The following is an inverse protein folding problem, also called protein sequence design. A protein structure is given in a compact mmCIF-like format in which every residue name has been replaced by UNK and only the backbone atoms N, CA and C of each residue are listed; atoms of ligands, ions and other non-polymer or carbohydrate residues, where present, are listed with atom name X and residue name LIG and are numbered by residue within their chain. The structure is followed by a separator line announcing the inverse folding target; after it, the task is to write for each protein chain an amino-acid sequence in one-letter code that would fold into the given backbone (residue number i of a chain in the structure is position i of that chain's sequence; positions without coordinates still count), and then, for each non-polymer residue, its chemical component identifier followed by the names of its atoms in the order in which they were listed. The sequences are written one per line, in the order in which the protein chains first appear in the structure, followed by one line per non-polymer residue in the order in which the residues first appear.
data_IF_960189914031
#
_entry.id   IF_960189914031
#
_cell.length_a   1.000
_cell.length_b   1.000
_cell.length_c   1.000
_cell.angle_alpha   90.00
_cell.angle_beta   90.00
_cell.angle_gamma   90.00
#
_symmetry.space_group_name_H-M   'P 1'
#
loop_
_entity.id
_entity.type
_entity.pdbx_description
1 polymer ?
#
# COMPACT_ATOMS: atom_id res chain seq x y z
N UNK A 1 -30.63 4.20 0.32
CA UNK A 1 -30.62 6.00 0.03
C UNK A 1 -31.76 5.79 1.38
N UNK A 2 -30.80 7.09 2.09
CA UNK A 2 -31.92 7.08 3.79
C UNK A 2 -32.80 8.63 3.36
N UNK A 3 -33.71 8.40 2.79
CA UNK A 3 -34.60 10.18 2.44
C UNK A 3 -34.64 10.92 2.88
N UNK A 4 -35.44 10.39 4.43
CA UNK A 4 -35.79 10.67 5.63
C UNK A 4 -34.89 11.38 6.76
N UNK A 5 -33.27 11.50 6.12
CA UNK A 5 -32.13 12.11 6.39
C UNK A 5 -31.78 13.40 6.02
N UNK A 6 -31.22 14.38 6.57
CA UNK A 6 -30.03 14.89 5.79
C UNK A 6 -28.78 14.99 6.34
N UNK A 7 -27.47 14.74 5.75
CA UNK A 7 -26.16 14.93 5.81
C UNK A 7 -25.91 16.63 6.50
N UNK A 8 -24.04 16.40 6.82
CA UNK A 8 -23.79 17.40 7.47
C UNK A 8 -24.17 18.87 6.37
N UNK A 9 -24.55 20.04 6.73
CA UNK A 9 -25.10 21.45 6.13
C UNK A 9 -26.32 20.92 5.32
N UNK A 10 -27.20 20.02 5.81
CA UNK A 10 -28.16 19.88 4.57
C UNK A 10 -27.09 19.09 3.28
N UNK A 11 -26.40 18.06 3.40
CA UNK A 11 -25.95 17.48 2.01
C UNK A 11 -26.72 15.80 2.20
N UNK A 12 -27.12 15.81 0.63
CA UNK A 12 -28.15 14.76 -0.16
C UNK A 12 -27.33 14.22 -1.28
N UNK A 13 -27.27 12.53 -1.13
CA UNK A 13 -27.99 11.82 -0.60
C UNK A 13 -27.57 11.48 0.21
N UNK A 14 -28.02 11.40 1.66
CA UNK A 14 -27.37 10.32 2.99
C UNK A 14 -27.98 9.11 2.38
N UNK A 15 -26.84 8.08 2.54
CA UNK A 15 -26.51 6.18 1.89
C UNK A 15 -25.98 5.62 3.25
N UNK A 16 -26.54 4.22 3.16
CA UNK A 16 -25.96 3.13 3.84
C UNK A 16 -24.36 2.74 3.12
N UNK A 17 -23.35 2.79 3.56
CA UNK A 17 -22.31 2.41 2.53
C UNK A 17 -21.85 3.51 1.39
N UNK A 18 -20.94 3.17 0.55
CA UNK A 18 -20.31 3.74 -0.27
C UNK A 18 -19.81 3.38 -1.60
N UNK A 19 -19.78 3.74 -2.62
CA UNK A 19 -20.07 3.19 -4.16
C UNK A 19 -18.10 2.01 -4.22
N UNK A 20 -17.36 2.43 -2.99
CA UNK A 20 -16.30 1.67 -3.16
C UNK A 20 -16.28 -0.07 -2.78
N UNK A 21 -17.74 -0.16 -2.25
CA UNK A 21 -18.23 -1.61 -1.85
C UNK A 21 -17.84 -2.61 -3.37
N UNK A 22 -18.27 -1.73 -4.85
CA UNK A 22 -17.54 -2.07 -5.92
C UNK A 22 -16.17 -2.35 -6.49
N UNK A 23 -15.27 -1.42 -5.95
CA UNK A 23 -14.00 -1.30 -5.85
C UNK A 23 -13.01 -2.37 -5.32
N UNK A 24 -12.30 -2.90 -6.34
CA UNK A 24 -11.23 -3.96 -6.12
C UNK A 24 -10.10 -2.85 -5.60
N UNK A 25 -9.64 -3.34 -4.62
CA UNK A 25 -8.42 -3.12 -3.89
C UNK A 25 -7.67 -3.82 -3.65
N UNK A 26 -6.18 -3.85 -4.23
CA UNK A 26 -5.86 -5.12 -3.75
C UNK A 26 -4.55 -5.01 -2.73
N UNK A 27 -4.33 -3.58 -2.30
CA UNK A 27 -3.29 -3.41 -1.59
C UNK A 27 -3.95 -3.66 0.13
N UNK A 28 -5.34 -4.16 0.28
CA UNK A 28 -5.96 -4.68 1.67
C UNK A 28 -5.55 -5.77 1.85
N UNK A 29 -5.11 -6.75 0.84
CA UNK A 29 -4.43 -8.32 1.60
C UNK A 29 -3.14 -8.02 1.73
N UNK A 30 -2.35 -7.41 1.56
CA UNK A 30 -1.04 -6.69 2.30
C UNK A 30 -1.28 -6.22 3.52
N UNK A 31 -2.16 -5.43 3.67
CA UNK A 31 -2.05 -4.85 5.37
C UNK A 31 -2.86 -6.15 6.21
N UNK A 32 -3.75 -7.12 5.95
CA UNK A 32 -4.46 -8.42 6.13
C UNK A 32 -3.18 -9.38 6.94
N UNK A 33 -2.46 -9.19 5.55
CA UNK A 33 -1.34 -10.37 6.02
C UNK A 33 -0.21 -9.94 6.46
N UNK A 34 0.19 -8.71 6.39
CA UNK A 34 1.41 -8.61 7.17
C UNK A 34 0.29 -8.73 9.15
N UNK A 35 -0.62 -8.30 9.06
CA UNK A 35 -1.64 -8.52 10.68
C UNK A 35 -1.36 -9.87 10.89
N UNK A 36 -1.96 -10.44 10.30
CA UNK A 36 -1.81 -12.44 10.28
C UNK A 36 -0.28 -12.70 10.48
N UNK A 37 0.78 -11.81 9.74
CA UNK A 37 1.94 -12.09 10.07
C UNK A 37 2.45 -12.31 11.68
N UNK A 38 1.73 -10.61 12.27
CA UNK A 38 2.20 -10.50 13.76
C UNK A 38 1.85 -11.17 14.35
N UNK A 39 0.37 -11.45 14.15
CA UNK A 39 -0.24 -12.61 15.40
C UNK A 39 0.57 -13.81 15.29
N UNK A 40 0.61 -14.69 14.50
CA UNK A 40 2.17 -15.77 14.36
C UNK A 40 3.44 -15.50 15.33
N UNK A 41 4.04 -14.00 15.15
CA UNK A 41 5.07 -13.68 16.04
C UNK A 41 5.13 -13.91 16.71
N UNK A 42 3.61 -12.84 17.66
CA UNK A 42 3.33 -12.26 19.42
C UNK A 42 2.51 -13.30 20.26
N UNK A 43 1.93 -13.97 19.68
CA UNK A 43 0.60 -14.75 19.86
C UNK A 43 0.90 -16.38 20.32
N UNK A 44 0.88 -16.48 21.25
CA UNK A 44 0.73 -17.85 21.47
C UNK A 44 -0.37 -19.03 20.88
N UNK A 45 -0.96 -19.36 19.93
CA UNK A 45 -1.84 -19.78 19.26
C UNK A 45 -1.89 -21.63 20.03
N UNK A 46 -3.41 -21.94 19.79
CA UNK A 46 -3.64 -23.12 19.70
C UNK A 46 -3.59 -24.63 18.74
N UNK A 47 -3.20 -25.24 18.63
CA UNK A 47 -3.54 -25.99 17.22
C UNK A 47 -4.30 -25.47 16.24
N UNK A 48 -5.87 -25.48 16.64
CA UNK A 48 -7.08 -25.00 16.18
C UNK A 48 -6.62 -23.89 15.34
N UNK A 49 -6.34 -22.91 16.02
CA UNK A 49 -6.44 -21.41 15.59
C UNK A 49 -5.15 -21.76 14.24
N UNK A 50 -4.08 -22.19 14.59
CA UNK A 50 -3.16 -22.29 13.28
C UNK A 50 -3.65 -22.62 12.62
N UNK A 51 -4.07 -23.90 12.55
CA UNK A 51 -4.52 -24.22 11.54
C UNK A 51 -5.51 -23.63 10.63
N UNK A 52 -6.80 -23.53 11.40
CA UNK A 52 -7.95 -22.25 10.97
C UNK A 52 -7.27 -21.36 10.21
N UNK A 53 -6.28 -20.61 11.30
CA UNK A 53 -5.71 -19.23 10.04
C UNK A 53 -4.88 -19.47 9.01
N UNK A 54 -3.68 -20.98 9.01
CA UNK A 54 -3.10 -21.25 7.84
C UNK A 54 -4.19 -21.55 6.48
N UNK A 55 -5.17 -22.22 6.64
CA UNK A 55 -6.63 -21.86 5.32
C UNK A 55 -6.93 -20.74 5.23
N UNK A 56 -6.91 -19.85 6.21
CA UNK A 56 -7.11 -18.38 5.35
C UNK A 56 -6.16 -17.76 4.79
N UNK A 57 -4.73 -17.89 5.33
CA UNK A 57 -3.56 -17.65 4.64
C UNK A 57 -3.61 -17.91 3.21
N UNK A 58 -3.75 -19.22 2.90
CA UNK A 58 -3.75 -20.10 1.62
C UNK A 58 -4.79 -19.32 0.62
N UNK A 59 -6.04 -19.11 1.33
CA UNK A 59 -7.08 -18.37 0.58
C UNK A 59 -6.94 -17.29 0.13
N UNK A 60 -6.35 -16.43 0.60
CA UNK A 60 -5.43 -14.68 0.67
C UNK A 60 -4.68 -14.83 -0.66
N UNK A 61 -3.68 -15.86 -0.21
CA UNK A 61 -2.67 -15.71 -0.75
C UNK A 61 -2.37 -16.47 -2.49
N UNK A 62 -3.98 -17.49 -2.91
CA UNK A 62 -4.62 -17.79 -3.80
C UNK A 62 -5.04 -16.84 -4.83
N UNK A 63 -5.85 -15.99 -3.73
CA UNK A 63 -6.39 -14.63 -4.69
C UNK A 63 -5.48 -13.51 -5.12
N UNK A 64 -4.33 -13.17 -4.13
CA UNK A 64 -3.48 -12.40 -4.86
C UNK A 64 -2.57 -12.81 -6.03
N UNK A 65 -2.14 -13.99 -5.82
CA UNK A 65 -1.45 -14.56 -7.37
C UNK A 65 -2.14 -14.42 -8.51
N UNK A 66 -3.24 -14.61 -8.44
CA UNK A 66 -4.31 -14.13 -9.45
C UNK A 66 -4.53 -13.04 -9.85
N UNK A 67 -4.20 -11.72 -8.67
CA UNK A 67 -5.17 -10.84 -8.92
C UNK A 67 -4.23 -9.60 -8.85
N UNK A 68 -2.65 -9.60 -8.42
CA UNK A 68 -1.62 -8.80 -8.59
C UNK A 68 -1.39 -7.95 -9.70
N UNK A 69 -1.66 -9.17 -10.78
CA UNK A 69 -1.49 -8.57 -12.43
C UNK A 69 -2.67 -7.53 -12.75
N UNK A 70 -3.57 -6.98 -12.01
CA UNK A 70 -5.16 -6.57 -12.71
C UNK A 70 -4.34 -5.21 -12.31
N UNK A 71 -5.33 -4.67 -12.54
CA UNK A 71 -5.13 -2.86 -12.10
C UNK A 71 -6.08 -2.79 -11.29
N UNK A 72 -6.43 -2.13 -10.28
CA UNK A 72 -7.16 -1.96 -8.85
C UNK A 72 -7.45 -0.39 -8.98
N UNK A 73 -8.04 -0.01 -7.86
CA UNK A 73 -8.58 1.69 -7.25
C UNK A 73 -7.34 1.91 -6.28
N UNK A 74 -6.81 1.42 -5.71
CA UNK A 74 -5.54 1.60 -5.25
C UNK A 74 -5.95 2.51 -3.69
N UNK A 75 -5.05 2.66 -2.81
CA UNK A 75 -5.12 2.90 -1.41
C UNK A 75 -6.33 4.11 -1.18
N UNK A 76 -6.54 4.67 -2.18
CA UNK A 76 -7.30 6.23 -2.04
C UNK A 76 -8.79 5.58 -2.77
N UNK A 77 -8.97 4.47 -2.96
CA UNK A 77 -10.55 4.51 -3.49
C UNK A 77 -11.04 5.77 -4.68
N UNK A 78 -9.99 5.54 -5.87
CA UNK A 78 -10.28 6.48 -6.78
C UNK A 78 -11.44 6.01 -7.98
N UNK A 79 -12.05 6.56 -7.99
CA UNK A 79 -13.06 6.28 -8.87
C UNK A 79 -13.31 6.35 -10.45
N UNK A 80 -12.46 6.83 -11.13
CA UNK A 80 -11.61 6.58 -12.50
C UNK A 80 -11.23 5.37 -12.53
N UNK A 81 -10.72 5.19 -13.93
CA UNK A 81 -10.60 4.08 -14.24
C UNK A 81 -9.70 3.12 -13.70
N UNK A 82 -9.47 1.79 -13.21
CA UNK A 82 -8.35 0.87 -13.04
C UNK A 82 -7.23 1.12 -13.36
N UNK A 83 -5.91 0.97 -12.40
CA UNK A 83 -5.04 1.66 -12.74
C UNK A 83 -4.20 0.69 -12.16
N UNK A 84 -2.73 0.60 -12.63
CA UNK A 84 -1.45 -0.10 -12.18
C UNK A 84 -0.92 0.65 -10.95
N UNK A 85 -1.54 0.58 -9.59
CA UNK A 85 -0.81 1.46 -8.41
C UNK A 85 0.41 0.68 -7.97
N UNK A 86 1.60 1.50 -7.66
CA UNK A 86 2.38 1.19 -7.24
C UNK A 86 2.16 0.70 -5.60
N UNK A 87 1.49 1.19 -5.13
CA UNK A 87 1.29 1.06 -3.68
C UNK A 87 0.34 -0.29 -3.31
N UNK A 88 -0.34 -0.73 -4.32
CA UNK A 88 -1.20 -1.83 -4.07
C UNK A 88 -0.27 -3.17 -4.95
N UNK A 89 0.49 -2.83 -5.84
CA UNK A 89 1.58 -3.60 -6.00
C UNK A 89 2.54 -4.02 -5.15
N UNK A 90 3.38 -3.28 -4.01
CA UNK A 90 4.13 -3.08 -3.29
C UNK A 90 2.97 -3.68 -1.66
N UNK A 91 1.71 -3.74 -1.80
CA UNK A 91 0.88 -4.99 -0.81
C UNK A 91 0.71 -5.89 -1.52
N UNK A 92 0.55 -5.98 -2.70
CA UNK A 92 0.56 -7.81 -3.14
C UNK A 92 1.80 -8.19 -2.76
N UNK A 93 3.15 -7.54 -3.00
CA UNK A 93 4.55 -8.28 -2.07
C UNK A 93 4.61 -8.25 -1.02
N UNK A 94 3.71 -7.35 -0.12
CA UNK A 94 4.05 -7.81 1.04
C UNK A 94 3.27 -9.02 1.09
N UNK A 95 1.86 -8.85 1.18
CA UNK A 95 1.00 -10.23 1.14
C UNK A 95 2.15 -11.74 1.31
N UNK A 96 2.67 -11.37 -0.07
CA UNK A 96 3.13 -13.00 -0.31
C UNK A 96 4.80 -13.24 0.26
N UNK A 97 5.60 -12.33 0.41
CA UNK A 97 6.40 -12.20 1.14
C UNK A 97 6.29 -12.69 2.82
N UNK A 98 5.23 -12.68 3.46
CA UNK A 98 3.96 -12.65 4.93
C UNK A 98 4.03 -13.74 4.91
N UNK A 99 2.96 -14.05 3.50
CA UNK A 99 2.73 -15.82 3.52
C UNK A 99 4.31 -16.83 3.27
N UNK A 100 4.67 -16.19 2.57
CA UNK A 100 6.50 -17.42 2.54
C UNK A 100 6.99 -17.09 4.24
N UNK A 101 6.74 -16.27 4.76
CA UNK A 101 7.63 -16.14 6.22
C UNK A 101 6.32 -17.17 6.90
N UNK A 102 5.22 -16.94 7.28
CA UNK A 102 4.52 -18.21 7.94
C UNK A 102 4.71 -19.24 7.46
N UNK A 103 4.49 -19.13 6.06
CA UNK A 103 5.12 -21.34 5.59
C UNK A 103 6.26 -21.58 6.31
N UNK A 104 7.29 -20.58 6.22
CA UNK A 104 8.52 -21.28 6.84
C UNK A 104 8.22 -21.39 8.03
N UNK A 105 7.94 -20.14 9.00
CA UNK A 105 7.21 -20.91 10.58
C UNK A 105 6.78 -22.39 10.39
N UNK A 106 6.09 -22.49 9.77
CA UNK A 106 4.87 -24.02 9.99
C UNK A 106 5.62 -24.56 9.47
N UNK A 107 7.16 -24.69 8.57
CA UNK A 107 7.44 -25.71 8.21
C UNK A 107 7.06 -26.28 6.88
N UNK A 108 6.33 -25.81 6.49
CA UNK A 108 5.48 -25.95 5.15
C UNK A 108 6.28 -25.39 3.73
N UNK A 109 7.68 -25.40 3.54
CA UNK A 109 8.81 -25.37 2.56
C UNK A 109 8.13 -24.81 1.01
N UNK A 110 7.02 -25.70 0.62
CA UNK A 110 6.66 -25.74 -0.99
C UNK A 110 6.03 -24.53 -0.85
N UNK A 111 5.06 -24.48 -0.34
CA UNK A 111 4.62 -23.31 -0.03
C UNK A 111 5.27 -21.76 -0.18
N UNK A 112 6.12 -21.99 1.06
CA UNK A 112 7.33 -20.74 1.29
C UNK A 112 8.29 -20.66 0.08
N UNK A 113 8.55 -21.26 -0.86
CA UNK A 113 9.40 -21.11 -1.87
C UNK A 113 8.27 -20.96 -3.33
N UNK A 114 7.14 -21.50 -2.83
CA UNK A 114 6.17 -20.94 -4.19
C UNK A 114 5.94 -19.26 -4.10
N UNK A 115 5.85 -19.06 -2.49
CA UNK A 115 5.10 -17.66 -2.43
C UNK A 115 6.54 -16.18 -2.76
N UNK A 116 7.31 -17.10 -1.87
CA UNK A 116 8.34 -16.45 -2.62
C UNK A 116 8.94 -15.53 -3.60
N UNK A 117 8.79 -17.04 -4.60
CA UNK A 117 9.19 -16.58 -6.15
C UNK A 117 8.00 -16.08 -6.85
N UNK A 118 6.67 -15.66 -6.14
CA UNK A 118 5.90 -15.04 -6.54
C UNK A 118 6.07 -13.48 -6.34
N UNK A 119 6.13 -13.14 -5.14
CA UNK A 119 7.14 -12.00 -4.21
C UNK A 119 8.59 -11.62 -5.60
N UNK A 120 9.04 -12.54 -5.52
CA UNK A 120 10.38 -11.95 -6.65
C UNK A 120 9.52 -11.49 -7.67
N UNK A 121 8.51 -11.99 -8.72
CA UNK A 121 7.90 -11.26 -9.67
C UNK A 121 7.62 -9.81 -9.12
N UNK A 122 6.66 -9.56 -8.17
CA UNK A 122 5.93 -8.46 -8.00
C UNK A 122 7.11 -7.59 -7.63
N UNK A 123 8.26 -7.67 -7.20
CA UNK A 123 9.39 -6.86 -6.85
C UNK A 123 9.88 -6.29 -8.11
N UNK A 124 10.37 -7.41 -8.95
CA UNK A 124 10.80 -7.24 -10.26
C UNK A 124 9.77 -5.97 -10.99
N UNK A 125 8.46 -6.33 -11.14
CA UNK A 125 7.54 -5.38 -11.86
C UNK A 125 7.46 -4.21 -11.47
N UNK A 126 7.52 -3.61 -10.06
CA UNK A 126 7.46 -3.21 -9.52
C UNK A 126 8.98 -1.84 -9.83
N UNK A 127 9.81 -2.89 -9.71
CA UNK A 127 11.34 -1.89 -10.10
C UNK A 127 11.49 -1.59 -11.36
N UNK A 128 10.41 -2.51 -11.92
CA UNK A 128 10.79 -1.98 -13.95
C UNK A 128 9.77 -0.88 -14.21
N UNK A 129 8.24 -1.23 -13.46
CA UNK A 129 7.69 0.15 -14.27
C UNK A 129 6.81 1.00 -13.20
N UNK A 130 7.34 0.71 -12.21
CA UNK A 130 6.86 1.80 -10.69
C UNK A 130 8.14 2.73 -11.08
N UNK A 131 9.18 2.46 -11.15
CA UNK A 131 11.02 3.18 -11.29
C UNK A 131 10.78 4.51 -12.78
N UNK A 132 10.59 5.66 -12.52
CA UNK A 132 10.78 6.55 -13.60
C UNK A 132 11.87 7.46 -13.23
N UNK A 133 13.10 7.05 -14.99
CA UNK A 133 14.34 8.11 -14.90
C UNK A 133 13.91 8.84 -14.33
N UNK A 134 13.17 9.67 -15.48
CA UNK A 134 12.59 11.26 -15.53
C UNK A 134 12.20 11.88 -14.19
N UNK A 135 11.64 11.21 -13.47
CA UNK A 135 11.61 11.68 -12.15
C UNK A 135 12.74 11.78 -10.80
N UNK A 136 13.78 10.21 -11.22
CA UNK A 136 14.40 9.87 -10.46
C UNK A 136 13.33 9.18 -8.94
N UNK A 137 12.53 8.53 -9.62
CA UNK A 137 11.82 8.16 -8.45
C UNK A 137 10.56 7.64 -8.81
N UNK A 138 10.25 6.45 -8.08
CA UNK A 138 8.43 5.79 -7.90
C UNK A 138 7.38 6.31 -8.45
N UNK A 139 6.58 5.97 -9.12
CA UNK A 139 5.25 6.73 -9.60
C UNK A 139 4.42 6.49 -8.84
N UNK A 140 3.05 7.12 -9.14
CA UNK A 140 1.56 6.62 -8.35
C UNK A 140 1.37 5.52 -9.34
N UNK A 141 1.07 5.84 -10.40
CA UNK A 141 1.16 4.44 -11.24
C UNK A 141 1.63 4.17 -12.32
N UNK A 142 2.11 2.84 -12.76
CA UNK A 142 2.48 2.75 -14.04
C UNK A 142 2.72 3.30 -15.15
N UNK A 143 1.65 4.44 -15.68
CA UNK A 143 1.45 4.94 -16.25
C UNK A 143 1.45 6.35 -16.58
N UNK A 144 1.68 6.70 -15.59
CA UNK A 144 1.99 8.34 -15.36
C UNK A 144 2.83 8.56 -14.55
N UNK A 145 3.41 10.18 -14.21
CA UNK A 145 4.44 10.67 -13.34
C UNK A 145 4.16 11.51 -12.20
N UNK A 146 2.92 11.38 -11.53
CA UNK A 146 2.39 11.97 -10.34
C UNK A 146 3.19 11.24 -8.81
N UNK A 147 3.19 11.60 -7.79
CA UNK A 147 3.71 11.74 -6.65
C UNK A 147 2.55 11.11 -5.70
N UNK A 148 2.51 10.31 -5.68
CA UNK A 148 1.84 9.68 -4.47
C UNK A 148 2.41 9.77 -2.91
N UNK A 149 1.74 9.98 -1.83
CA UNK A 149 1.94 9.69 -0.45
C UNK A 149 2.84 8.14 -0.18
N UNK A 150 1.65 7.43 0.00
CA UNK A 150 1.70 5.74 -0.30
C UNK A 150 3.49 5.44 -0.28
N UNK A 151 4.05 5.91 -1.57
CA UNK A 151 4.81 5.14 -1.66
C UNK A 151 5.82 5.35 -0.66
N UNK A 152 5.56 6.02 0.41
CA UNK A 152 6.80 6.34 1.56
C UNK A 152 6.57 4.97 2.53
N UNK A 153 5.61 4.03 2.24
CA UNK A 153 5.55 2.70 3.01
C UNK A 153 5.64 1.71 2.26
N UNK A 154 6.81 2.08 1.37
CA UNK A 154 7.70 0.86 0.76
C UNK A 154 8.62 0.48 1.52
N UNK A 155 9.59 1.00 2.49
CA UNK A 155 10.51 0.99 3.40
C UNK A 155 9.78 -0.04 4.54
N UNK A 156 8.59 0.63 5.10
CA UNK A 156 7.98 0.33 6.78
C UNK A 156 7.44 -1.26 6.52
N UNK A 157 7.42 -1.64 5.68
CA UNK A 157 6.71 -3.35 5.07
C UNK A 157 8.29 -3.87 4.47
N UNK A 158 8.93 -3.65 4.33
CA UNK A 158 10.30 -3.96 3.56
C UNK A 158 10.29 -4.42 2.11
N UNK A 159 10.03 -3.85 1.53
CA UNK A 159 10.06 -3.56 -0.01
C UNK A 159 11.08 -3.12 -0.73
N UNK A 160 11.66 -1.99 -0.09
CA UNK A 160 12.93 -1.94 -0.07
C UNK A 160 13.77 -1.14 0.90
N UNK A 161 14.84 -1.24 0.99
CA UNK A 161 16.12 -1.03 2.12
C UNK A 161 15.87 0.72 2.15
N UNK A 162 15.95 0.76 3.75
CA UNK A 162 16.14 2.40 4.40
C UNK A 162 17.56 3.20 3.73
N UNK A 163 18.65 2.60 3.16
CA UNK A 163 19.66 3.13 2.33
C UNK A 163 19.43 2.64 0.89
N UNK A 164 18.33 2.19 0.63
CA UNK A 164 18.52 2.31 -1.29
C UNK A 164 18.56 3.71 -1.78
N UNK A 165 19.20 3.82 -2.45
CA UNK A 165 19.49 5.34 -3.04
C UNK A 165 18.19 5.90 -4.05
N UNK A 166 17.19 4.65 -4.36
CA UNK A 166 15.85 4.95 -5.18
C UNK A 166 15.50 5.21 -3.82
N UNK A 167 14.72 4.93 -2.67
CA UNK A 167 13.66 4.94 -1.97
C UNK A 167 14.40 6.54 -1.27
N UNK A 168 15.63 6.99 -1.26
CA UNK A 168 15.72 8.23 -0.88
C UNK A 168 15.48 9.43 -1.65
N UNK A 169 15.83 8.97 -3.49
CA UNK A 169 15.25 9.54 -4.20
C UNK A 169 13.73 9.87 -4.21
N UNK A 170 12.99 9.01 -3.87
CA UNK A 170 11.49 8.89 -3.92
C UNK A 170 11.38 9.83 -2.31
N UNK A 171 11.43 9.60 -1.25
CA UNK A 171 11.09 10.48 -0.41
C UNK A 171 11.25 11.78 -0.75
N UNK A 172 12.59 12.74 -0.96
CA UNK A 172 12.95 13.58 -1.70
C UNK A 172 11.97 14.36 -2.87
N UNK A 173 11.48 13.14 -3.62
CA UNK A 173 10.85 13.59 -5.01
C UNK A 173 9.01 13.78 -4.24
N UNK A 174 8.87 12.96 -3.21
CA UNK A 174 7.48 13.02 -2.81
C UNK A 174 7.09 14.08 -1.91
N UNK A 175 8.04 14.53 -1.23
CA UNK A 175 8.25 15.83 -0.34
C UNK A 175 8.31 16.89 -0.93
N UNK A 176 8.90 17.05 -1.84
CA UNK A 176 9.24 18.40 -3.41
C UNK A 176 7.81 18.73 -4.09
N UNK A 177 6.76 17.48 -4.12
CA UNK A 177 6.10 17.76 -4.79
C UNK A 177 4.88 17.45 -3.81
N UNK A 178 4.44 17.14 -2.75
CA UNK A 178 3.40 16.75 -2.10
C UNK A 178 3.45 17.76 -0.65
N UNK A 179 4.51 17.88 -0.23
CA UNK A 179 4.41 19.46 1.26
C UNK A 179 4.10 20.24 0.66
N UNK A 180 3.01 20.70 1.69
CA UNK A 180 2.81 22.03 1.33
C UNK A 180 2.31 22.98 2.91
N UNK A 181 2.99 24.12 3.69
CA UNK A 181 2.68 24.76 4.77
C UNK A 181 3.08 23.48 5.57
N UNK A 182 4.08 22.71 5.89
CA UNK A 182 4.13 22.11 6.67
C UNK A 182 3.69 20.69 6.56
N UNK A 183 2.32 20.60 5.51
CA UNK A 183 1.93 19.44 5.96
C UNK A 183 1.10 18.52 4.22
N UNK A 184 1.44 17.15 4.44
CA UNK A 184 1.42 16.51 3.37
C UNK A 184 -0.39 15.95 2.59
N UNK A 185 -0.16 16.54 1.30
CA UNK A 185 -0.97 15.59 0.65
C UNK A 185 -1.13 14.50 0.16
N UNK A 186 -1.89 14.17 -0.16
CA UNK A 186 -2.04 12.69 -0.05
C UNK A 186 -1.24 12.23 -1.81
N UNK A 187 -1.74 13.18 -2.93
CA UNK A 187 -1.30 12.60 -4.30
C UNK A 187 -1.24 13.92 -4.71
N UNK A 188 -0.72 14.49 -6.23
CA UNK A 188 -0.28 15.41 -6.97
C UNK A 188 -1.60 15.77 -8.17
N UNK A 189 -2.24 14.11 -8.49
CA UNK A 189 -3.05 13.65 -10.04
C UNK A 189 -4.73 14.01 -9.30
N UNK A 190 -4.92 14.41 -10.74
CA UNK A 190 -6.37 14.59 -10.51
C UNK A 190 -6.97 13.41 -10.05
N UNK A 191 -8.18 13.87 -9.70
CA UNK A 191 -9.37 12.54 -9.58
C UNK A 191 -10.75 13.18 -9.38
N UNK A 192 -11.88 12.44 -9.36
CA UNK A 192 -13.10 12.90 -9.69
C UNK A 192 -13.66 13.91 -8.88
N UNK A 193 -12.70 14.59 -7.91
CA UNK A 193 -13.28 15.44 -7.22
C UNK A 193 -11.94 16.67 -7.81
N UNK A 194 -11.26 16.55 -8.91
CA UNK A 194 -10.33 17.37 -9.21
C UNK A 194 -8.58 17.23 -8.44
N UNK A 195 -7.85 18.50 -8.28
CA UNK A 195 -7.15 18.01 -7.68
C UNK A 195 -7.26 18.12 -6.21
N UNK A 196 -6.74 17.15 -5.39
CA UNK A 196 -6.60 17.29 -4.00
C UNK A 196 -6.29 19.05 -3.12
N UNK A 197 -7.00 19.31 -2.52
CA UNK A 197 -7.28 20.66 -1.90
C UNK A 197 -6.57 20.64 -0.52
N UNK A 198 -6.46 19.38 0.04
CA UNK A 198 -6.38 19.00 1.65
C UNK A 198 -5.47 18.24 2.03
N UNK A 199 -4.73 18.27 3.13
CA UNK A 199 -3.85 17.71 3.56
C UNK A 199 -4.15 16.59 4.28
N UNK A 200 -3.52 15.31 4.00
CA UNK A 200 -3.91 14.50 4.72
C UNK A 200 -2.68 14.02 5.71
N UNK A 201 -2.74 14.30 7.41
CA UNK A 201 -2.41 13.77 8.43
C UNK A 201 -1.76 13.00 8.74
N UNK A 202 -2.35 12.01 8.00
CA UNK A 202 -1.09 10.42 8.18
C UNK A 202 0.10 10.46 7.05
N UNK A 203 -0.02 11.15 6.02
CA UNK A 203 1.19 10.96 5.09
C UNK A 203 2.16 12.04 5.74
N UNK A 204 1.67 13.13 6.72
CA UNK A 204 2.92 13.75 7.31
C UNK A 204 3.61 12.98 8.48
N UNK A 205 3.16 12.04 8.97
CA UNK A 205 3.33 11.15 9.55
C UNK A 205 4.56 10.37 8.91
N UNK A 206 3.76 10.03 7.75
CA UNK A 206 4.99 8.91 6.60
C UNK A 206 6.00 9.73 6.79
N UNK A 207 6.19 11.03 6.45
CA UNK A 207 7.08 11.78 5.86
C UNK A 207 7.72 11.58 6.58
N UNK A 208 8.02 12.32 8.17
CA UNK A 208 8.40 12.09 9.04
C UNK A 208 9.48 10.87 9.24
N UNK A 209 8.72 9.74 9.47
CA UNK A 209 9.25 8.68 9.41
C UNK A 209 10.49 8.34 8.17
N UNK A 210 9.93 8.30 7.33
CA UNK A 210 10.54 8.46 6.13
C UNK A 210 12.15 9.01 6.51
N UNK A 211 12.02 10.78 6.53
CA UNK A 211 13.06 11.44 6.60
C UNK A 211 13.99 10.73 7.42
N UNK A 212 13.49 10.38 8.75
CA UNK A 212 14.03 9.66 9.83
C UNK A 212 14.74 8.82 9.40
N UNK A 213 14.23 7.83 8.80
CA UNK A 213 15.20 6.19 8.24
C UNK A 213 16.42 6.79 7.43
N UNK A 214 16.29 7.70 6.42
CA UNK A 214 17.26 8.02 5.39
C UNK A 214 18.07 9.05 6.09
N UNK A 215 18.36 9.44 7.50
CA UNK A 215 19.40 9.80 7.81
C UNK A 215 19.12 11.35 8.23
N UNK A 216 17.92 12.32 7.23
CA UNK A 216 17.46 13.54 7.35
C UNK A 216 16.61 13.63 8.71
N UNK A 217 17.65 13.38 9.95
CA UNK A 217 17.00 13.53 11.51
C UNK A 217 16.51 14.85 11.64
N UNK A 218 17.07 15.48 11.48
CA UNK A 218 16.92 17.20 11.85
C UNK A 218 15.78 17.86 11.20
N UNK A 219 15.73 17.31 10.03
CA UNK A 219 14.12 17.70 8.94
C UNK A 219 13.21 16.95 9.52
N UNK A 220 12.77 15.86 10.12
CA UNK A 220 11.94 15.02 10.59
C UNK A 220 11.52 15.65 11.93
N UNK A 221 12.66 16.76 12.65
CA UNK A 221 11.90 17.07 13.96
C UNK A 221 11.66 18.61 13.91
N UNK A 222 11.32 18.67 12.25
CA UNK A 222 10.56 20.40 12.33
C UNK A 222 9.52 19.99 11.60
#
# INVERSE_FOLDING_TARGET
ILEHLSGYKNSKPVRIGNDAYHQKQNDSFGYLMDLIYQYYRLMPGTLDEIEDMWEMVKSILSTVMEDWKKPDKGIWEIRGESRHFVSSKVMCWVALDRGAKIASMLNKYGYSERWQKEADKVWQDVMTYGWKEELQSFSQTYDNMAMDSSLLLMEPYGFIAADDIRYHKTVKAVKKALLHKGLMYRYNSEDDFGLPSSAFTICTFWLIRALFVIGEKEEARC
#
